data_IF_913814898830
#
_entry.id   IF_913814898830
#
_cell.length_a   1.000
_cell.length_b   1.000
_cell.length_c   1.000
_cell.angle_alpha   90.00
_cell.angle_beta   90.00
_cell.angle_gamma   90.00
#
_symmetry.space_group_name_H-M   'P 1'
#
loop_
_entity.id
_entity.type
_entity.pdbx_description
1 polymer ?
#
# COMPACT_ATOMS: atom_id res chain seq x y z
N UNK A 1 18.70 -47.72 -18.97
CA UNK A 1 18.25 -47.13 -19.88
C UNK A 1 16.65 -47.29 -19.48
N UNK A 2 15.86 -46.14 -18.94
CA UNK A 2 14.39 -46.71 -18.68
C UNK A 2 12.85 -45.98 -19.42
N UNK A 3 12.26 -46.69 -20.24
CA UNK A 3 11.19 -47.00 -20.63
C UNK A 3 10.11 -47.07 -19.23
N UNK A 4 9.16 -45.81 -18.96
CA UNK A 4 8.89 -46.18 -17.77
C UNK A 4 7.52 -46.92 -17.88
N UNK A 5 6.97 -47.62 -16.36
CA UNK A 5 5.82 -48.14 -16.19
C UNK A 5 4.88 -47.75 -17.12
N UNK A 6 3.51 -48.18 -17.60
CA UNK A 6 2.54 -47.80 -17.90
C UNK A 6 1.90 -47.87 -16.22
N UNK A 7 1.26 -46.85 -15.36
CA UNK A 7 0.24 -46.93 -14.75
C UNK A 7 -1.01 -46.39 -15.12
N UNK A 8 -2.23 -47.40 -15.67
CA UNK A 8 -3.42 -46.91 -15.83
C UNK A 8 -3.97 -46.31 -14.75
N UNK A 9 -4.25 -45.31 -14.03
CA UNK A 9 -5.65 -45.04 -13.41
C UNK A 9 -7.05 -45.61 -14.13
N UNK A 10 -7.63 -46.79 -13.40
CA UNK A 10 -9.03 -46.93 -13.85
C UNK A 10 -9.70 -45.85 -12.77
N UNK A 11 -10.62 -44.93 -13.41
CA UNK A 11 -11.33 -43.81 -12.87
C UNK A 11 -13.03 -44.51 -13.41
N UNK A 12 -13.10 -45.12 -12.17
CA UNK A 12 -14.86 -45.89 -12.22
C UNK A 12 -15.91 -44.78 -12.15
N UNK A 13 -16.49 -44.92 -13.54
CA UNK A 13 -17.24 -44.09 -13.79
C UNK A 13 -18.55 -44.18 -12.50
N UNK A 14 -18.56 -42.60 -11.81
CA UNK A 14 -20.29 -42.66 -10.89
C UNK A 14 -20.00 -41.71 -9.85
N UNK A 15 -20.50 -40.69 -10.58
CA UNK A 15 -21.23 -39.33 -9.40
C UNK A 15 -19.99 -38.43 -9.31
N UNK A 16 -19.58 -37.54 -10.08
CA UNK A 16 -18.68 -36.24 -10.04
C UNK A 16 -19.76 -35.50 -9.19
N UNK A 17 -19.98 -35.58 -7.74
CA UNK A 17 -20.58 -34.85 -6.77
C UNK A 17 -19.29 -33.37 -6.82
N UNK A 18 -19.79 -32.65 -7.57
CA UNK A 18 -18.95 -31.06 -7.61
C UNK A 18 -18.69 -30.79 -6.25
N UNK A 19 -17.20 -31.16 -5.41
CA UNK A 19 -16.47 -30.19 -4.70
C UNK A 19 -15.89 -29.53 -5.73
N UNK A 20 -16.55 -28.43 -6.15
CA UNK A 20 -15.67 -27.41 -6.51
C UNK A 20 -15.32 -26.72 -4.79
N UNK A 21 -14.22 -27.31 -4.76
CA UNK A 21 -12.96 -26.31 -3.66
C UNK A 21 -12.71 -25.27 -4.76
N UNK A 22 -13.41 -24.17 -4.00
CA UNK A 22 -13.20 -23.22 -4.62
C UNK A 22 -11.93 -23.08 -3.51
N UNK A 23 -10.62 -23.06 -4.39
CA UNK A 23 -9.12 -22.74 -4.04
C UNK A 23 -9.67 -21.49 -4.80
N UNK A 24 -9.80 -20.20 -3.87
CA UNK A 24 -9.43 -18.94 -4.27
C UNK A 24 -8.24 -19.15 -3.52
N UNK A 25 -7.24 -19.31 -4.86
CA UNK A 25 -5.92 -18.92 -5.31
C UNK A 25 -6.04 -17.56 -4.95
N UNK A 26 -6.07 -16.90 -3.86
CA UNK A 26 -5.47 -15.63 -3.10
C UNK A 26 -4.22 -15.19 -3.74
N UNK A 27 -4.54 -14.87 -5.09
CA UNK A 27 -3.52 -13.56 -6.19
C UNK A 27 -3.49 -12.25 -5.32
N UNK A 28 -2.87 -12.73 -3.69
CA UNK A 28 -2.49 -10.96 -3.32
C UNK A 28 -1.28 -10.96 -4.43
N UNK A 29 -2.16 -10.18 -5.55
CA UNK A 29 -1.61 -8.76 -6.14
C UNK A 29 -0.01 -8.49 -5.28
N UNK A 30 1.09 -9.12 -5.66
CA UNK A 30 2.42 -8.23 -4.88
C UNK A 30 2.76 -6.93 -5.55
N UNK A 31 1.43 -6.57 -5.25
CA UNK A 31 1.53 -4.88 -5.24
C UNK A 31 2.63 -3.65 -4.35
N UNK A 32 3.63 -3.49 -5.59
CA UNK A 32 4.70 -2.76 -4.81
C UNK A 32 4.10 -1.49 -3.44
N UNK A 33 4.68 -1.12 -2.52
CA UNK A 33 4.22 -0.39 -1.13
C UNK A 33 4.21 0.92 -1.95
N UNK A 34 4.91 1.56 -2.98
CA UNK A 34 5.15 2.31 -3.59
C UNK A 34 3.90 2.82 -4.42
N UNK A 35 3.21 2.02 -5.19
CA UNK A 35 1.88 1.58 -6.30
C UNK A 35 0.86 1.80 -5.02
N UNK A 36 0.40 1.02 -3.98
CA UNK A 36 -0.16 1.34 -2.68
C UNK A 36 -0.31 2.91 -2.22
N UNK A 37 0.89 3.46 -2.12
CA UNK A 37 1.16 4.89 -1.41
C UNK A 37 0.23 5.79 -2.60
N UNK A 38 1.07 5.87 -4.26
CA UNK A 38 0.36 6.77 -4.88
C UNK A 38 -1.38 6.28 -4.96
N UNK A 39 -1.65 4.81 -5.20
CA UNK A 39 -3.28 5.05 -5.41
C UNK A 39 -4.14 5.60 -4.08
N UNK A 40 -3.49 5.24 -2.71
CA UNK A 40 -4.02 6.24 -1.93
C UNK A 40 -4.31 7.09 -1.91
N UNK A 41 -3.54 8.15 -2.30
CA UNK A 41 -2.89 9.50 -2.88
C UNK A 41 -4.08 9.75 -4.07
N UNK A 42 -4.20 9.18 -4.60
CA UNK A 42 -5.34 9.38 -5.83
C UNK A 42 -6.81 9.03 -5.42
N UNK A 43 -6.91 7.83 -4.90
CA UNK A 43 -8.28 8.08 -4.33
C UNK A 43 -8.90 9.22 -3.52
N UNK A 44 -7.63 9.80 -2.83
CA UNK A 44 -8.10 10.78 -1.89
C UNK A 44 -8.72 12.26 -2.79
N UNK A 45 -7.93 12.15 -4.01
CA UNK A 45 -8.04 13.28 -5.23
C UNK A 45 -9.20 12.86 -5.74
N UNK A 46 -9.80 11.84 -6.20
CA UNK A 46 -11.13 11.15 -6.54
C UNK A 46 -12.00 11.56 -5.56
N UNK A 47 -11.93 12.21 -4.27
CA UNK A 47 -12.62 12.28 -3.30
C UNK A 47 -13.65 10.71 -2.53
N UNK A 48 -12.81 9.98 -3.31
CA UNK A 48 -12.91 8.29 -2.39
C UNK A 48 -12.81 7.91 -1.26
N UNK A 49 -12.92 8.60 -0.55
CA UNK A 49 -12.41 8.65 1.35
C UNK A 49 -12.62 7.26 1.47
N UNK A 50 -13.38 6.61 1.59
CA UNK A 50 -13.66 5.35 2.57
C UNK A 50 -13.18 3.91 1.20
N UNK A 51 -13.03 4.48 0.26
CA UNK A 51 -11.58 3.71 -0.14
C UNK A 51 -10.30 3.82 -0.35
N UNK A 52 -9.85 5.11 -0.12
CA UNK A 52 -8.30 5.40 0.57
C UNK A 52 -8.54 5.00 2.30
N UNK A 53 -9.56 5.26 3.46
CA UNK A 53 -9.17 4.62 4.51
C UNK A 53 -9.17 3.21 4.34
N UNK A 54 -10.04 2.51 3.47
CA UNK A 54 -9.32 1.01 3.98
C UNK A 54 -8.62 0.48 3.44
N UNK A 55 -7.62 1.44 2.53
CA UNK A 55 -6.01 0.97 2.61
C UNK A 55 -5.39 1.31 3.65
N UNK A 56 -5.69 1.96 4.40
CA UNK A 56 -4.94 2.24 5.62
C UNK A 56 -4.56 0.69 6.96
N UNK A 57 -3.59 0.99 7.51
CA UNK A 57 -3.58 -0.39 8.56
C UNK A 57 -4.48 -0.44 9.70
N UNK A 58 -4.68 -1.88 10.37
CA UNK A 58 -5.14 -2.05 11.26
C UNK A 58 -4.99 -0.75 12.36
N UNK A 59 -3.83 -0.89 12.76
CA UNK A 59 -2.84 0.23 13.45
C UNK A 59 -3.48 1.44 13.66
N UNK A 60 -3.41 2.05 11.93
CA UNK A 60 -4.29 3.34 11.75
C UNK A 60 -5.36 3.60 12.13
N UNK A 61 -6.55 2.62 11.57
CA UNK A 61 -7.67 2.64 12.11
C UNK A 61 -8.12 2.87 13.49
N UNK A 62 -6.95 2.32 14.56
CA UNK A 62 -7.64 2.05 16.08
C UNK A 62 -6.95 3.05 16.29
N UNK A 63 -6.23 4.19 16.04
CA UNK A 63 -5.87 5.10 16.76
C UNK A 63 -6.75 6.47 15.93
N UNK A 64 -6.87 6.74 14.71
CA UNK A 64 -7.13 7.83 13.66
C UNK A 64 -8.68 6.93 13.11
N UNK A 65 -9.79 7.70 13.55
CA UNK A 65 -10.95 7.86 13.37
C UNK A 65 -11.15 8.09 11.77
N UNK A 66 -12.37 7.72 11.51
CA UNK A 66 -13.15 8.20 9.99
C UNK A 66 -13.02 10.14 9.96
N UNK A 67 -13.75 10.32 11.28
CA UNK A 67 -13.90 12.35 11.05
C UNK A 67 -12.86 12.51 11.21
N UNK A 68 -11.69 11.77 12.22
CA UNK A 68 -10.44 12.90 12.28
C UNK A 68 -9.63 12.69 11.30
N UNK A 69 -9.39 11.94 10.32
CA UNK A 69 -8.83 11.53 9.00
C UNK A 69 -9.42 12.45 7.73
N UNK A 70 -11.12 12.67 7.90
CA UNK A 70 -11.81 13.76 7.29
C UNK A 70 -11.17 14.80 7.52
N UNK A 71 -11.00 15.37 8.71
CA UNK A 71 -10.88 17.02 9.46
C UNK A 71 -9.43 16.89 9.15
N UNK A 72 -8.31 15.88 9.08
CA UNK A 72 -6.98 16.40 8.60
C UNK A 72 -6.93 16.82 6.73
N UNK A 73 -7.86 15.89 5.99
CA UNK A 73 -7.24 16.22 4.87
C UNK A 73 -8.48 17.74 4.55
N UNK A 74 -9.11 18.26 5.26
CA UNK A 74 -9.59 19.38 5.65
C UNK A 74 -8.12 20.66 6.25
N UNK A 75 -7.59 20.12 6.63
CA UNK A 75 -6.36 20.70 7.47
C UNK A 75 -5.21 21.34 6.22
N UNK A 76 -5.42 19.61 5.21
CA UNK A 76 -4.10 19.78 4.16
C UNK A 76 -4.57 19.03 2.61
N UNK A 77 -5.63 20.23 2.14
CA UNK A 77 -6.11 20.39 0.77
C UNK A 77 -4.99 19.71 -0.33
N UNK A 78 -3.91 19.77 -0.25
CA UNK A 78 -2.62 19.51 -1.17
C UNK A 78 -2.96 18.33 -1.43
N UNK A 79 -3.76 16.87 -0.13
CA UNK A 79 -3.72 15.24 -0.20
C UNK A 79 -4.69 15.18 -1.14
N UNK A 80 -5.58 16.44 -1.61
CA UNK A 80 -7.28 15.67 -2.04
C UNK A 80 -7.15 16.80 -3.57
N UNK A 81 -6.17 17.97 -3.43
CA UNK A 81 -6.38 18.90 -4.62
C UNK A 81 -5.05 19.01 -5.40
N UNK A 82 -4.20 18.42 -6.09
CA UNK A 82 -2.84 17.90 -6.34
C UNK A 82 -2.99 18.01 -7.79
N UNK A 83 -1.83 18.51 -8.73
CA UNK A 83 -1.85 18.40 -9.92
C UNK A 83 -0.44 16.86 -10.21
N UNK A 84 0.06 16.66 -9.23
CA UNK A 84 1.30 15.85 -9.48
C UNK A 84 1.98 15.19 -7.67
N UNK A 85 2.51 14.20 -8.08
CA UNK A 85 2.84 13.42 -7.23
C UNK A 85 4.32 12.64 -7.10
N UNK A 86 5.19 13.28 -6.82
CA UNK A 86 6.73 12.64 -7.60
C UNK A 86 7.15 12.04 -6.06
N UNK A 87 7.79 10.59 -6.71
CA UNK A 87 8.47 10.25 -4.68
C UNK A 87 9.81 9.86 -5.49
N UNK A 88 10.37 10.48 -4.44
CA UNK A 88 12.03 10.91 -4.45
C UNK A 88 12.84 9.39 -3.80
N UNK A 89 12.49 8.79 -3.62
CA UNK A 89 13.02 7.64 -2.71
C UNK A 89 11.93 6.54 -1.52
N UNK A 90 12.48 5.71 -1.41
CA UNK A 90 12.33 4.83 -0.16
C UNK A 90 13.38 3.83 0.09
N UNK A 91 12.97 3.31 1.57
CA UNK A 91 13.70 2.41 2.33
C UNK A 91 12.95 2.09 2.77
N UNK A 92 13.62 0.53 2.90
CA UNK A 92 12.87 -0.64 3.31
C UNK A 92 13.60 -1.69 4.50
N UNK A 93 12.87 -1.35 5.73
CA UNK A 93 12.93 -1.73 6.93
C UNK A 93 11.96 -3.05 7.22
N UNK A 94 12.88 -4.79 7.52
CA UNK A 94 11.45 -5.38 7.71
C UNK A 94 10.75 -5.27 7.10
N UNK A 95 9.10 -5.31 7.54
CA UNK A 95 7.38 -5.23 7.35
C UNK A 95 7.87 -4.01 7.02
N UNK A 96 7.97 -2.81 7.10
CA UNK A 96 7.57 -1.18 6.52
C UNK A 96 8.48 -0.57 5.50
N UNK A 97 8.00 0.08 4.71
CA UNK A 97 8.80 0.58 3.45
C UNK A 97 8.29 2.36 3.91
N UNK A 98 9.35 3.49 3.72
CA UNK A 98 8.89 4.29 3.93
C UNK A 98 9.24 4.81 2.50
N UNK A 99 8.67 5.49 2.27
CA UNK A 99 8.44 6.65 0.61
C UNK A 99 8.64 8.15 0.89
N UNK A 100 9.07 8.74 0.57
CA UNK A 100 9.50 9.87 0.31
C UNK A 100 9.50 11.05 -0.98
N UNK A 101 8.87 11.91 -0.88
CA UNK A 101 8.33 12.97 -2.33
C UNK A 101 7.88 13.85 -2.29
N UNK A 102 7.29 14.08 -2.94
CA UNK A 102 6.80 15.57 -3.09
C UNK A 102 5.57 16.10 -3.42
N UNK A 103 4.33 16.86 -3.02
CA UNK A 103 3.11 16.57 -4.00
C UNK A 103 2.96 18.41 -4.27
N UNK A 104 2.85 18.31 -5.32
CA UNK A 104 2.12 20.00 -6.55
C UNK A 104 0.86 19.56 -6.42
N UNK A 105 0.68 20.87 -5.57
CA UNK A 105 -0.60 21.31 -5.82
C UNK A 105 -1.01 21.77 -6.74
N UNK A 106 -2.49 22.33 -7.33
CA UNK A 106 -3.03 23.08 -7.83
C UNK A 106 -2.95 24.56 -8.16
N UNK A 107 -2.45 24.93 -6.74
CA UNK A 107 -1.60 26.72 -6.90
C UNK A 107 -0.25 26.79 -6.73
N UNK A 108 0.28 25.60 -7.36
CA UNK A 108 1.61 25.35 -7.97
C UNK A 108 2.42 25.55 -6.48
N UNK A 109 2.15 25.10 -5.43
CA UNK A 109 2.50 24.64 -3.79
C UNK A 109 3.37 23.75 -4.08
N UNK A 110 4.57 23.19 -3.36
CA UNK A 110 5.28 22.10 -3.07
C UNK A 110 5.18 22.01 -2.22
N UNK A 111 4.31 20.57 -1.28
CA UNK A 111 4.61 19.98 -0.22
C UNK A 111 5.62 18.80 0.06
N UNK A 112 6.30 18.56 0.93
CA UNK A 112 6.90 17.16 1.35
C UNK A 112 5.98 16.06 1.94
N UNK A 113 6.28 15.18 1.58
CA UNK A 113 5.55 14.08 2.18
C UNK A 113 6.08 12.43 2.25
N UNK A 114 6.22 12.77 3.38
CA UNK A 114 7.05 11.14 3.97
C UNK A 114 5.17 9.50 4.50
N UNK A 115 5.55 8.62 3.61
CA UNK A 115 3.83 7.90 3.78
C UNK A 115 4.84 6.26 4.56
N UNK A 116 4.38 5.93 5.56
CA UNK A 116 4.73 4.97 5.87
C UNK A 116 4.23 3.27 5.54
N UNK A 117 4.74 2.62 4.90
CA UNK A 117 3.46 1.57 4.41
C UNK A 117 3.86 0.21 5.00
N UNK A 118 3.12 -0.51 5.26
CA UNK A 118 3.52 -1.75 6.27
C UNK A 118 2.78 -2.80 5.42
N UNK A 119 3.32 -4.14 5.67
CA UNK A 119 3.29 -5.39 5.40
C UNK A 119 1.83 -5.93 6.68
N UNK A 120 0.45 -6.08 6.30
CA UNK A 120 0.00 -6.93 7.19
C UNK A 120 -0.73 -8.04 6.79
N UNK A 121 -0.25 -9.15 6.82
CA UNK A 121 -1.47 -10.81 6.51
C UNK A 121 -0.96 -10.63 4.80
N UNK A 122 -0.12 -10.13 4.58
CA UNK A 122 0.11 -10.69 2.94
C UNK A 122 0.25 -9.11 2.48
N UNK A 123 -0.74 -7.90 2.44
CA UNK A 123 -0.95 -7.33 1.67
C UNK A 123 -0.37 -6.08 2.30
N UNK A 124 0.14 -4.81 1.51
CA UNK A 124 0.71 -3.34 2.25
C UNK A 124 -0.30 -2.47 2.90
N UNK A 125 -0.01 -1.82 3.20
CA UNK A 125 -1.31 -1.03 3.93
C UNK A 125 -0.78 0.11 4.50
N UNK A 126 -1.04 1.89 4.34
CA UNK A 126 -0.63 2.89 4.92
C UNK A 126 -0.89 2.94 6.39
N UNK A 127 0.32 2.52 6.94
CA UNK A 127 0.55 2.94 8.89
C UNK A 127 0.66 4.33 9.13
N UNK A 128 1.00 5.17 8.31
CA UNK A 128 1.41 6.79 8.52
C UNK A 128 1.67 7.73 7.54
N UNK A 129 1.23 8.80 7.89
CA UNK A 129 1.66 10.12 6.33
C UNK A 129 1.91 11.31 7.17
N UNK A 130 2.68 12.05 7.14
CA UNK A 130 3.15 12.84 7.32
C UNK A 130 3.77 14.22 6.03
N UNK A 131 3.30 15.16 6.67
CA UNK A 131 3.66 16.50 5.41
C UNK A 131 4.28 17.67 5.86
N UNK A 132 5.45 16.98 7.24
CA UNK A 132 6.45 17.84 7.97
C UNK A 132 7.90 17.26 7.47
N UNK A 133 8.40 18.36 6.93
CA UNK A 133 9.84 17.83 6.35
C UNK A 133 10.31 18.09 7.52
N UNK A 134 11.09 18.00 8.63
CA UNK A 134 11.31 17.59 10.02
C UNK A 134 11.76 16.42 10.10
N UNK A 135 10.69 15.54 9.90
CA UNK A 135 10.77 13.94 10.01
C UNK A 135 11.34 13.43 8.86
N UNK A 136 11.17 13.68 7.52
CA UNK A 136 11.92 13.63 6.54
C UNK A 136 13.52 13.42 6.60
N UNK A 137 13.78 14.90 7.26
CA UNK A 137 15.52 14.91 7.11
C UNK A 137 16.17 13.81 8.05
N UNK A 138 15.04 13.39 9.61
CA UNK A 138 15.70 12.67 10.76
C UNK A 138 15.87 11.16 9.78
N UNK A 139 15.18 11.04 9.15
CA UNK A 139 15.29 10.17 8.07
C UNK A 139 16.31 9.32 7.21
N UNK A 140 17.08 10.72 6.15
CA UNK A 140 17.89 10.91 5.18
C UNK A 140 19.47 11.10 5.84
N UNK A 141 18.90 12.28 7.61
CA UNK A 141 20.59 12.12 8.05
C UNK A 141 21.02 10.55 8.48
N UNK A 142 19.93 9.60 8.88
CA UNK A 142 20.37 8.06 9.49
C UNK A 142 21.29 7.53 8.14
N UNK A 143 21.13 7.78 7.23
CA UNK A 143 21.36 6.94 6.17
C UNK A 143 23.42 7.47 5.79
N UNK A 144 23.13 8.86 5.58
CA UNK A 144 24.50 9.51 5.24
C UNK A 144 25.56 9.35 6.14
N UNK A 145 25.11 8.78 7.62
CA UNK A 145 26.02 8.28 9.00
C UNK A 145 26.64 7.20 8.77
N UNK A 146 26.41 6.12 7.90
CA UNK A 146 26.88 4.96 7.92
C UNK A 146 27.61 4.35 6.36
N UNK A 147 28.57 5.25 5.72
CA UNK A 147 29.43 5.28 5.08
C UNK A 147 30.67 6.11 5.50
#
# INVERSE_FOLDING_TARGET
MNKRAKTVFFISTGAIALIAISIALSLSSITRPSKVARRFLEDLSKRKLEAAYSMTSAQFRATVTKETFRDFLTLYPVLTSKSEINFSGHTAESNITTISGDIKGIDGSITPITMHVIKEKGDWRILALSLNPAETNRALSSEEEKQ
#
